data_IF_602347651606
#
_entry.id   IF_602347651606
#
_cell.length_a   1.000
_cell.length_b   1.000
_cell.length_c   1.000
_cell.angle_alpha   90.00
_cell.angle_beta   90.00
_cell.angle_gamma   90.00
#
_symmetry.space_group_name_H-M   'P 1'
#
loop_
_entity.id
_entity.type
_entity.pdbx_description
1 polymer ?
#
# COMPACT_ATOMS: atom_id res chain seq x y z
N UNK A 1 8.19 16.98 15.45
CA UNK A 1 7.01 16.09 15.25
C UNK A 1 7.22 14.87 14.33
N UNK A 2 6.86 14.05 14.72
CA UNK A 2 6.95 12.56 14.19
C UNK A 2 6.10 12.50 14.03
N UNK A 3 6.52 11.69 12.85
CA UNK A 3 5.03 10.80 12.11
C UNK A 3 6.25 9.08 11.80
N UNK A 4 4.95 8.41 12.53
CA UNK A 4 4.88 6.90 12.46
C UNK A 4 4.04 6.41 11.74
N UNK A 5 4.88 5.26 10.58
CA UNK A 5 3.65 4.36 10.11
C UNK A 5 3.96 3.26 10.34
N UNK A 6 3.01 2.25 11.16
CA UNK A 6 2.43 0.68 11.57
C UNK A 6 2.13 0.27 10.24
N UNK A 7 3.15 -0.91 9.70
CA UNK A 7 2.73 -1.85 8.67
C UNK A 7 1.69 -3.14 9.18
N UNK A 8 1.46 -3.59 8.68
CA UNK A 8 0.32 -4.98 8.57
C UNK A 8 2.12 -6.08 8.19
N UNK A 9 2.08 -7.00 9.07
CA UNK A 9 3.02 -8.10 8.95
C UNK A 9 2.60 -8.80 7.48
N UNK A 10 3.85 -8.84 6.95
CA UNK A 10 4.12 -9.58 5.60
C UNK A 10 5.37 -10.70 5.77
N UNK A 11 4.79 -12.04 5.43
CA UNK A 11 5.03 -13.10 4.97
C UNK A 11 6.49 -12.99 4.66
N UNK A 12 7.74 -13.41 4.91
CA UNK A 12 9.08 -13.38 4.54
C UNK A 12 9.64 -11.88 4.52
N UNK A 13 8.74 -10.69 4.80
CA UNK A 13 9.27 -9.45 5.04
C UNK A 13 9.61 -8.90 3.80
N UNK A 14 9.82 -7.27 3.59
CA UNK A 14 10.07 -6.65 2.71
C UNK A 14 11.22 -5.15 2.55
N UNK A 15 11.93 -4.72 1.86
CA UNK A 15 12.35 -3.67 1.98
C UNK A 15 12.67 -2.58 1.44
N UNK A 16 12.93 -1.85 1.39
CA UNK A 16 12.57 -0.38 0.46
C UNK A 16 13.19 -0.35 -0.97
N UNK A 17 13.86 -1.43 -0.58
CA UNK A 17 15.01 -1.27 -2.01
C UNK A 17 14.57 -2.97 -3.27
N UNK A 18 13.45 -3.13 -2.57
CA UNK A 18 12.74 -4.38 -3.03
C UNK A 18 11.84 -3.73 -4.19
N UNK A 19 11.71 -2.14 -3.92
CA UNK A 19 11.55 -1.05 -5.40
C UNK A 19 11.70 -1.41 -6.67
N UNK A 20 13.46 -1.87 -6.88
CA UNK A 20 14.10 -2.44 -8.04
C UNK A 20 14.19 -3.20 -8.47
N UNK A 21 13.15 -4.52 -7.85
CA UNK A 21 12.75 -5.54 -8.55
C UNK A 21 11.17 -5.88 -8.59
N UNK A 22 10.74 -5.57 -7.13
CA UNK A 22 8.84 -6.09 -7.16
C UNK A 22 9.10 -5.31 -5.77
N UNK A 23 7.89 -4.59 -5.47
CA UNK A 23 7.03 -4.71 -4.26
C UNK A 23 5.01 -4.56 -4.94
N UNK A 24 4.70 -5.29 -3.66
CA UNK A 24 3.63 -4.96 -3.16
C UNK A 24 2.80 -3.80 -3.43
N UNK A 25 1.45 -3.70 -4.18
CA UNK A 25 1.28 -2.20 -4.12
C UNK A 25 0.61 -1.33 -2.89
N UNK A 26 0.68 -1.89 -2.00
CA UNK A 26 0.66 -1.93 -0.41
C UNK A 26 1.66 -1.47 0.15
N UNK A 27 3.09 -2.06 -0.04
CA UNK A 27 4.40 -1.80 0.53
C UNK A 27 5.15 -0.68 -0.68
N UNK A 28 4.86 -0.33 -1.61
CA UNK A 28 5.07 0.52 -2.60
C UNK A 28 4.53 1.78 -2.26
N UNK A 29 3.26 1.90 -1.64
CA UNK A 29 2.35 3.14 -1.66
C UNK A 29 2.87 3.81 0.12
N UNK A 30 3.41 2.77 1.10
CA UNK A 30 4.13 3.41 2.15
C UNK A 30 5.47 3.54 1.70
N UNK A 31 6.12 3.17 0.64
CA UNK A 31 7.43 3.56 0.12
C UNK A 31 7.54 5.20 -0.23
N UNK A 32 6.32 5.16 -1.33
CA UNK A 32 6.67 6.49 -2.05
C UNK A 32 6.04 7.42 -1.09
N UNK A 33 4.66 7.34 -0.63
CA UNK A 33 4.25 7.99 0.29
C UNK A 33 5.36 8.45 1.63
N UNK A 34 5.52 8.00 2.18
CA UNK A 34 6.65 8.45 2.87
C UNK A 34 8.01 8.92 2.52
N UNK A 35 8.24 8.78 1.41
CA UNK A 35 9.13 9.84 0.32
C UNK A 35 8.69 10.80 0.39
N UNK A 36 7.95 11.03 -0.38
CA UNK A 36 6.76 12.19 -1.05
C UNK A 36 6.90 13.27 0.45
N UNK A 37 6.50 12.31 1.24
CA UNK A 37 6.17 13.39 3.05
C UNK A 37 7.52 13.82 3.52
N UNK A 38 7.89 13.35 3.40
CA UNK A 38 9.95 13.24 3.89
C UNK A 38 10.33 14.46 3.04
N UNK A 39 10.50 14.35 1.82
CA UNK A 39 11.00 15.78 1.15
C UNK A 39 10.15 16.95 1.22
N UNK A 40 8.72 16.71 1.25
CA UNK A 40 7.91 17.86 1.25
C UNK A 40 7.97 18.22 2.96
N UNK A 41 8.23 17.87 3.99
CA UNK A 41 8.45 18.04 5.37
C UNK A 41 8.94 18.01 6.16
N UNK A 42 10.89 18.73 5.60
CA UNK A 42 12.62 18.26 6.06
C UNK A 42 12.26 18.88 7.67
N UNK A 43 11.30 19.53 8.31
CA UNK A 43 11.46 19.61 9.60
C UNK A 43 10.23 18.47 10.63
N UNK A 44 9.96 17.31 9.58
CA UNK A 44 9.71 16.20 10.43
C UNK A 44 10.13 14.89 10.27
N UNK A 45 10.24 14.30 11.61
CA UNK A 45 10.83 12.96 11.19
C UNK A 45 9.15 11.63 10.57
N UNK A 46 10.36 11.02 9.60
CA UNK A 46 9.02 10.17 9.37
C UNK A 46 9.89 8.54 9.60
N UNK A 47 9.28 7.90 10.41
CA UNK A 47 9.52 6.52 10.85
C UNK A 47 8.62 5.08 10.43
N UNK A 48 9.16 4.43 9.57
CA UNK A 48 8.38 3.52 9.36
C UNK A 48 8.52 2.09 10.17
N UNK A 49 7.54 1.36 10.73
CA UNK A 49 7.66 0.11 11.24
C UNK A 49 7.36 -0.68 10.48
N UNK A 50 7.81 -1.84 10.11
CA UNK A 50 7.32 -2.56 9.13
C UNK A 50 8.04 -4.37 9.12
N UNK A 51 7.92 -4.98 8.53
CA UNK A 51 8.42 -6.82 8.72
C UNK A 51 9.84 -6.24 7.73
N UNK A 52 10.66 -5.67 7.97
CA UNK A 52 12.21 -5.98 7.48
C UNK A 52 12.73 -7.30 7.64
N UNK A 53 13.24 -7.42 6.95
CA UNK A 53 13.95 -9.12 7.08
C UNK A 53 15.16 -9.62 7.95
N UNK A 54 15.38 -8.23 8.37
CA UNK A 54 16.43 -8.45 9.33
C UNK A 54 15.81 -7.92 10.72
N UNK A 55 16.09 -8.28 12.08
CA UNK A 55 15.35 -8.37 13.32
C UNK A 55 16.20 -7.07 13.89
N UNK A 56 15.75 -6.27 14.47
CA UNK A 56 16.76 -5.01 14.50
C UNK A 56 17.45 -3.81 13.63
N UNK A 57 17.14 -4.13 12.58
CA UNK A 57 17.62 -3.58 11.40
C UNK A 57 17.05 -1.92 11.72
N UNK A 58 17.94 -1.22 10.99
CA UNK A 58 17.79 0.30 10.99
C UNK A 58 18.32 1.38 9.98
N UNK A 59 17.17 0.76 8.69
CA UNK A 59 17.80 1.63 7.65
C UNK A 59 17.37 3.09 7.04
N UNK A 60 17.60 3.71 6.57
CA UNK A 60 17.91 5.01 6.79
C UNK A 60 18.18 5.35 4.79
N UNK A 61 17.24 5.61 4.46
CA UNK A 61 16.87 6.57 2.65
C UNK A 61 15.51 8.03 2.94
N UNK A 62 16.28 8.76 1.57
CA UNK A 62 15.40 9.70 1.32
C UNK A 62 14.82 10.63 2.55
N UNK A 63 15.25 10.95 3.59
CA UNK A 63 14.67 11.37 4.96
C UNK A 63 13.60 10.15 5.46
N UNK A 64 13.60 9.03 5.08
CA UNK A 64 12.57 7.97 6.26
C UNK A 64 13.54 7.15 6.85
N UNK A 65 13.18 6.92 8.01
CA UNK A 65 13.65 5.66 8.63
C UNK A 65 13.01 4.92 8.60
N UNK A 66 13.61 3.41 8.34
CA UNK A 66 12.51 2.16 8.31
C UNK A 66 13.18 1.35 9.50
N UNK A 67 12.20 0.87 10.31
CA UNK A 67 12.17 -0.37 11.35
C UNK A 67 11.50 -1.44 11.43
N UNK A 68 12.14 -2.30 11.70
CA UNK A 68 11.34 -3.75 12.00
C UNK A 68 10.56 -3.05 12.86
N UNK A 69 9.30 -4.05 12.44
CA UNK A 69 7.71 -3.67 13.21
C UNK A 69 7.96 -3.93 14.87
N UNK A 70 8.87 -5.44 15.35
CA UNK A 70 9.40 -5.30 16.84
C UNK A 70 9.92 -4.38 17.53
N UNK A 71 10.31 -3.06 16.64
CA UNK A 71 11.28 -1.77 17.63
C UNK A 71 10.00 -0.62 17.91
N UNK A 72 8.91 -1.58 17.49
CA UNK A 72 7.72 -0.09 17.67
C UNK A 72 7.33 -0.61 19.50
N UNK A 73 7.31 0.47 20.16
CA UNK A 73 6.88 0.15 21.72
C UNK A 73 5.51 1.58 21.79
N UNK A 74 4.97 0.63 22.55
CA UNK A 74 3.18 0.82 22.68
C UNK A 74 3.31 1.65 23.36
N UNK A 75 4.21 1.99 24.60
CA UNK A 75 3.69 2.68 25.80
C UNK A 75 5.01 3.84 25.26
N UNK A 76 5.48 4.53 24.11
CA UNK A 76 6.22 6.01 23.99
C UNK A 76 4.85 6.98 23.57
N UNK A 77 5.47 7.95 23.45
CA UNK A 77 4.84 9.09 23.33
C UNK A 77 4.62 9.20 21.70
N UNK A 78 3.61 9.21 21.06
CA UNK A 78 3.09 9.09 19.79
C UNK A 78 2.42 10.51 18.92
N UNK A 79 3.10 11.49 18.48
CA UNK A 79 2.49 12.43 17.87
C UNK A 79 1.49 12.20 17.11
N UNK A 80 2.32 11.56 15.75
CA UNK A 80 0.92 11.00 14.83
C UNK A 80 1.15 9.55 14.84
N UNK A 81 0.48 8.50 14.62
CA UNK A 81 0.43 7.19 13.98
C UNK A 81 -0.29 7.13 13.17
N UNK A 82 -0.05 6.68 12.21
CA UNK A 82 -0.58 5.67 11.17
C UNK A 82 -0.21 4.31 10.99
N UNK A 83 -1.51 3.65 10.81
CA UNK A 83 -1.53 2.12 10.85
C UNK A 83 -2.07 2.06 9.33
N UNK A 84 -1.22 0.82 8.38
CA UNK A 84 -0.95 0.66 7.44
C UNK A 84 -1.84 -0.76 7.32
N UNK A 85 -2.84 -1.09 7.40
CA UNK A 85 -4.68 -2.37 7.55
C UNK A 85 -3.38 -3.29 8.31
N UNK A 86 -3.10 -2.61 9.42
CA UNK A 86 -3.24 -3.08 10.78
C UNK A 86 -3.98 -2.44 11.97
N UNK A 87 -5.19 -3.42 12.25
CA UNK A 87 -6.03 -3.08 13.36
C UNK A 87 -5.74 -3.42 14.36
N UNK A 88 -4.92 -4.19 14.52
CA UNK A 88 -4.38 -5.46 15.96
C UNK A 88 -3.67 -3.85 16.79
N UNK A 89 -2.92 -3.19 16.38
CA UNK A 89 -2.01 -1.99 16.91
C UNK A 89 -3.52 -0.96 17.94
N UNK A 90 -4.61 -0.92 16.93
CA UNK A 90 -5.67 -0.03 17.55
C UNK A 90 -6.14 -1.06 18.90
N UNK A 91 -6.64 -2.43 18.72
CA UNK A 91 -7.23 -2.96 19.89
C UNK A 91 -6.23 -3.36 21.19
N UNK A 92 -4.91 -3.20 20.64
CA UNK A 92 -3.92 -3.40 22.18
C UNK A 92 -3.81 -1.86 22.84
N UNK A 93 -4.34 -0.52 22.34
CA UNK A 93 -4.59 0.69 22.87
C UNK A 93 -3.33 1.57 23.12
N UNK A 94 -2.77 1.87 21.45
CA UNK A 94 -2.01 2.60 21.37
C UNK A 94 -2.33 3.94 21.71
N UNK A 95 -1.89 5.18 22.07
CA UNK A 95 -2.12 6.25 22.34
C UNK A 95 -1.29 6.92 21.65
N UNK A 96 -1.94 8.21 20.56
CA UNK A 96 -0.97 9.24 20.00
C UNK A 96 -2.37 10.57 19.88
N UNK A 97 -1.20 11.74 19.77
CA UNK A 97 -2.24 13.26 19.38
C UNK A 97 -3.05 13.37 18.33
N UNK A 98 -2.86 12.23 17.22
CA UNK A 98 -3.35 12.41 15.67
C UNK A 98 -3.09 10.58 15.34
N UNK A 99 -4.36 9.81 15.04
CA UNK A 99 -4.46 8.66 14.98
C UNK A 99 -5.56 8.24 13.41
N UNK A 100 -4.37 7.80 12.76
CA UNK A 100 -5.07 7.75 11.07
C UNK A 100 -5.38 5.60 10.92
N UNK A 101 -5.87 5.57 10.38
CA UNK A 101 -6.10 3.80 9.85
C UNK A 101 -5.93 4.00 8.41
N UNK A 102 -5.29 3.60 7.54
CA UNK A 102 -4.94 3.61 6.58
C UNK A 102 -4.92 2.10 5.71
N UNK A 103 -6.01 1.47 5.08
CA UNK A 103 -6.42 0.08 4.68
C UNK A 103 -7.20 0.14 3.33
N UNK A 104 -6.66 -0.03 2.09
CA UNK A 104 -6.56 -0.60 0.96
C UNK A 104 -7.76 -1.44 0.68
N UNK A 105 -8.22 -1.99 1.85
CA UNK A 105 -9.32 -3.40 2.21
C UNK A 105 -10.90 -2.93 2.44
N UNK A 106 -11.73 -3.67 2.21
CA UNK A 106 -13.12 -3.54 2.63
C UNK A 106 -12.90 -4.56 3.78
N UNK A 107 -13.09 -3.76 5.04
CA UNK A 107 -13.01 -3.99 6.33
C UNK A 107 -14.52 -3.83 7.08
N UNK A 108 -14.45 -5.33 7.59
CA UNK A 108 -15.65 -5.49 8.37
C UNK A 108 -16.05 -4.45 9.43
N UNK A 109 -17.42 -4.36 10.12
CA UNK A 109 -17.48 -3.34 11.08
C UNK A 109 -16.90 -3.55 12.17
N UNK A 110 -16.17 -2.16 12.49
CA UNK A 110 -15.74 -2.12 14.02
C UNK A 110 -16.02 -2.11 15.10
N UNK A 111 -15.50 -2.18 16.51
CA UNK A 111 -16.68 -2.23 17.72
C UNK A 111 -16.43 -0.53 17.68
N UNK A 112 -17.54 -0.45 18.25
CA UNK A 112 -17.94 1.29 18.53
C UNK A 112 -16.67 2.19 19.20
N UNK A 113 -16.48 1.38 20.74
CA UNK A 113 -15.29 2.04 21.30
C UNK A 113 -14.21 1.94 20.71
N UNK A 114 -13.82 1.15 19.26
CA UNK A 114 -12.11 1.50 18.75
C UNK A 114 -12.01 2.80 17.97
N UNK A 115 -13.52 2.56 17.40
CA UNK A 115 -13.75 3.62 16.00
C UNK A 115 -14.22 5.43 16.62
N UNK A 116 -14.07 5.08 17.96
CA UNK A 116 -14.16 6.42 18.06
C UNK A 116 -12.88 7.16 18.83
N UNK A 117 -11.70 6.13 19.26
CA UNK A 117 -10.51 6.47 19.21
C UNK A 117 -9.53 6.98 18.49
N UNK A 118 -10.25 6.67 16.49
CA UNK A 118 -9.78 6.73 15.76
C UNK A 118 -9.78 7.85 15.15
N UNK A 119 -9.27 9.04 14.66
CA UNK A 119 -9.26 10.49 14.14
C UNK A 119 -9.65 10.28 12.96
N UNK A 120 -9.04 9.46 12.06
CA UNK A 120 -8.98 9.45 10.93
C UNK A 120 -9.28 8.12 9.97
N UNK A 121 -9.94 7.51 9.15
CA UNK A 121 -9.82 6.09 7.80
C UNK A 121 -9.70 6.85 6.64
N UNK A 122 -8.64 6.18 6.07
CA UNK A 122 -8.58 6.62 4.79
C UNK A 122 -9.13 6.12 3.78
N UNK A 123 -9.77 6.85 2.88
CA UNK A 123 -10.66 5.85 1.42
C UNK A 123 -9.72 6.29 0.58
N UNK A 124 -9.26 5.32 -0.34
CA UNK A 124 -8.94 5.63 -1.50
C UNK A 124 -9.76 5.98 -2.73
N UNK A 125 -10.93 6.05 -2.39
CA UNK A 125 -12.35 6.77 -3.19
C UNK A 125 -13.19 6.40 -2.93
N UNK A 126 -14.62 7.14 -3.98
CA UNK A 126 -15.74 6.95 -3.07
C UNK A 126 -16.16 5.49 -3.33
N UNK A 127 -16.19 4.45 -3.77
CA UNK A 127 -16.10 3.22 -4.02
C UNK A 127 -15.49 2.36 -2.88
N UNK A 128 -14.70 2.69 -2.45
CA UNK A 128 -13.81 2.29 -1.17
C UNK A 128 -14.79 2.20 -0.06
N UNK A 129 -15.43 3.98 -0.02
CA UNK A 129 -16.03 4.67 1.02
C UNK A 129 -17.40 3.65 1.11
N UNK A 130 -17.98 3.57 0.39
CA UNK A 130 -19.39 2.54 0.10
C UNK A 130 -19.32 1.16 0.44
N UNK A 131 -18.31 0.95 0.54
CA UNK A 131 -18.29 -0.52 0.95
C UNK A 131 -18.06 -0.60 2.27
N UNK A 132 -17.92 0.66 2.83
CA UNK A 132 -17.78 0.55 4.26
C UNK A 132 -18.89 1.53 4.79
N UNK A 133 -19.97 0.99 4.90
CA UNK A 133 -20.91 2.11 5.61
C UNK A 133 -20.71 2.29 6.90
N UNK A 134 -20.34 1.83 7.94
CA UNK A 134 -20.38 1.69 8.99
C UNK A 134 -19.18 2.75 9.39
N UNK A 135 -18.47 3.07 8.80
CA UNK A 135 -17.87 4.30 9.05
C UNK A 135 -18.44 5.73 9.19
N UNK A 136 -18.38 6.39 10.20
CA UNK A 136 -18.99 7.99 10.23
C UNK A 136 -17.93 8.58 9.01
N UNK A 137 -19.04 9.87 8.35
CA UNK A 137 -18.57 10.30 7.10
C UNK A 137 -17.45 11.69 7.64
N UNK A 138 -17.86 11.67 8.94
CA UNK A 138 -16.74 12.94 10.12
C UNK A 138 -15.46 12.14 10.02
N UNK A 139 -15.28 10.82 9.93
CA UNK A 139 -14.01 10.57 10.27
C UNK A 139 -12.94 9.90 9.09
N UNK A 140 -13.98 10.14 7.79
CA UNK A 140 -13.27 10.09 6.54
C UNK A 140 -12.25 10.93 5.89
N UNK A 141 -11.20 10.65 5.40
CA UNK A 141 -9.86 11.24 4.57
C UNK A 141 -10.38 10.52 3.11
N UNK A 142 -10.14 11.32 2.15
CA UNK A 142 -10.22 10.94 0.81
C UNK A 142 -8.57 10.88 0.51
N UNK A 143 -8.09 9.48 0.02
CA UNK A 143 -6.45 9.93 -0.51
C UNK A 143 -6.34 8.74 -1.14
N UNK A 144 -6.25 9.40 -2.57
CA UNK A 144 -6.24 8.39 -3.67
C UNK A 144 -4.53 7.52 -3.49
N UNK A 145 -4.23 6.54 -4.17
CA UNK A 145 -3.32 6.10 -4.14
C UNK A 145 -2.46 6.53 -5.21
N UNK A 146 -1.10 7.18 -5.01
CA UNK A 146 -0.08 8.09 -5.86
C UNK A 146 0.89 6.43 -6.48
N UNK A 147 1.30 7.29 -7.75
CA UNK A 147 1.97 6.16 -8.54
C UNK A 147 2.74 7.09 -9.11
N UNK A 148 4.70 6.52 -8.90
CA UNK A 148 4.91 7.14 -9.92
C UNK A 148 5.33 7.43 -11.51
N UNK A 149 5.19 8.74 -11.60
CA UNK A 149 5.04 8.53 -13.24
C UNK A 149 6.39 9.05 -14.14
N UNK A 150 7.33 9.19 -13.07
CA UNK A 150 8.20 8.79 -13.93
C UNK A 150 9.05 8.17 -15.00
N UNK A 151 9.17 6.50 -14.79
CA UNK A 151 9.06 5.74 -15.22
C UNK A 151 8.37 5.76 -16.76
N UNK A 152 7.18 6.48 -16.71
CA UNK A 152 6.29 5.76 -18.06
C UNK A 152 6.58 7.10 -18.76
N UNK A 153 6.85 8.60 -17.91
CA UNK A 153 7.38 9.62 -19.15
C UNK A 153 8.74 9.93 -19.62
N UNK A 154 9.38 9.06 -18.95
CA UNK A 154 11.27 8.51 -19.55
C UNK A 154 11.26 7.52 -20.45
N UNK A 155 10.05 6.84 -20.91
CA UNK A 155 9.88 5.18 -21.28
C UNK A 155 10.42 5.70 -22.96
N UNK A 156 11.13 4.75 -23.45
CA UNK A 156 11.93 5.28 -24.66
C UNK A 156 11.82 3.80 -25.19
N UNK A 157 10.99 2.77 -24.81
CA UNK A 157 10.42 1.92 -25.37
C UNK A 157 9.64 1.96 -26.92
N UNK A 158 9.61 1.75 -27.83
CA UNK A 158 8.46 1.47 -28.93
C UNK A 158 7.15 0.97 -28.99
N UNK A 159 6.01 1.48 -28.83
CA UNK A 159 5.01 0.93 -28.34
C UNK A 159 4.99 0.29 -29.49
N UNK A 160 4.61 -1.09 -29.01
CA UNK A 160 4.18 -2.42 -30.02
C UNK A 160 2.62 -2.37 -30.37
N UNK A 161 1.84 -1.35 -30.92
CA UNK A 161 0.38 -1.70 -30.73
C UNK A 161 -0.39 -3.32 -31.13
N UNK A 162 0.33 -4.29 -31.63
CA UNK A 162 -0.01 -5.88 -31.36
C UNK A 162 0.52 -6.39 -30.10
N UNK A 163 1.11 -5.81 -28.96
CA UNK A 163 1.37 -6.45 -27.82
C UNK A 163 0.18 -5.66 -27.12
N UNK A 164 -0.99 -6.69 -26.23
CA UNK A 164 -1.55 -6.72 -25.01
C UNK A 164 -0.77 -6.69 -23.93
N UNK A 165 -0.82 -6.90 -22.15
CA UNK A 165 -0.19 -6.58 -21.21
C UNK A 165 -1.18 -6.94 -19.77
N UNK A 166 -1.10 -8.38 -19.43
CA UNK A 166 -1.52 -8.55 -18.42
C UNK A 166 -0.85 -9.16 -17.17
N UNK A 167 -0.78 -7.76 -15.87
CA UNK A 167 0.37 -7.30 -15.19
C UNK A 167 -0.45 -7.45 -13.49
N UNK A 168 -1.50 -7.90 -13.63
CA UNK A 168 -2.49 -8.74 -12.14
C UNK A 168 -2.40 -10.25 -11.93
N UNK A 169 -2.96 -10.47 -10.88
CA UNK A 169 -3.32 -12.06 -10.36
C UNK A 169 -4.01 -12.64 -11.07
N UNK A 170 -3.75 -13.75 -11.52
CA UNK A 170 -4.93 -14.47 -11.95
C UNK A 170 -6.14 -14.29 -11.62
N UNK A 171 -6.66 -14.35 -10.52
CA UNK A 171 -7.71 -14.21 -10.12
C UNK A 171 -8.83 -13.00 -10.37
N UNK A 172 -7.68 -12.11 -10.95
CA UNK A 172 -8.12 -10.65 -11.36
C UNK A 172 -9.02 -11.68 -13.01
N UNK A 173 -8.95 -11.86 -13.22
CA UNK A 173 -9.89 -12.25 -14.36
C UNK A 173 -9.00 -12.44 -15.68
N UNK A 174 -7.85 -13.30 -15.41
CA UNK A 174 -7.43 -13.79 -16.62
C UNK A 174 -7.78 -14.88 -17.18
N UNK A 175 -8.34 -15.89 -16.45
CA UNK A 175 -9.52 -16.93 -16.85
C UNK A 175 -10.17 -16.67 -18.29
N UNK A 176 -11.51 -15.07 -17.42
CA UNK A 176 -12.06 -14.69 -18.65
C UNK A 176 -11.42 -14.05 -20.29
N UNK A 177 -10.11 -13.80 -19.71
CA UNK A 177 -9.71 -12.64 -20.84
C UNK A 177 -9.22 -14.10 -21.61
N UNK A 178 -8.46 -15.32 -21.53
CA UNK A 178 -7.86 -16.24 -22.15
C UNK A 178 -9.11 -17.09 -22.71
N UNK A 179 -10.24 -17.29 -22.00
CA UNK A 179 -11.53 -18.05 -22.82
C UNK A 179 -12.02 -16.96 -23.49
N UNK A 180 -12.19 -15.35 -23.60
CA UNK A 180 -12.59 -14.47 -25.37
C UNK A 180 -11.18 -14.48 -25.75
N UNK A 181 -10.17 -14.55 -25.49
CA UNK A 181 -8.88 -14.68 -26.20
C UNK A 181 -8.55 -15.54 -28.23
N UNK A 182 -9.22 -16.46 -28.28
CA UNK A 182 -9.90 -16.98 -29.48
C UNK A 182 -10.30 -15.64 -30.58
N UNK A 183 -11.37 -15.18 -29.65
CA UNK A 183 -12.53 -14.44 -30.92
C UNK A 183 -11.75 -12.93 -30.67
N UNK A 184 -11.46 -12.37 -29.64
CA UNK A 184 -10.25 -11.46 -30.02
C UNK A 184 -8.57 -11.63 -30.87
N UNK A 185 -8.25 -12.61 -31.19
CA UNK A 185 -7.06 -13.22 -32.21
C UNK A 185 -7.72 -13.11 -33.66
N UNK A 186 -9.31 -13.21 -33.77
CA UNK A 186 -9.81 -13.27 -34.57
C UNK A 186 -10.09 -12.02 -35.12
N UNK A 187 -10.22 -10.84 -34.84
CA UNK A 187 -10.07 -9.75 -34.66
C UNK A 187 -9.32 -9.08 -34.90
N UNK A 188 -8.21 -9.34 -34.43
CA UNK A 188 -6.95 -8.66 -34.37
C UNK A 188 -5.55 -9.78 -34.26
N UNK A 189 -5.52 -10.92 -35.26
CA UNK A 189 -4.30 -11.77 -35.75
C UNK A 189 -3.30 -11.86 -35.31
N UNK A 190 -2.77 -10.13 -35.25
CA UNK A 190 -1.10 -9.90 -34.85
C UNK A 190 -0.83 -10.03 -33.52
N UNK A 191 -2.31 -9.39 -32.44
CA UNK A 191 -2.43 -9.16 -31.55
C UNK A 191 -1.78 -10.59 -30.10
N UNK A 192 -0.50 -10.25 -29.43
CA UNK A 192 0.27 -10.98 -28.47
C UNK A 192 -0.36 -10.57 -27.35
N UNK A 193 -0.51 -11.74 -25.75
CA UNK A 193 -0.81 -11.41 -24.91
C UNK A 193 0.19 -11.63 -23.92
N UNK A 194 1.07 -10.98 -23.36
CA UNK A 194 2.21 -11.28 -22.36
C UNK A 194 1.40 -11.33 -21.10
N UNK A 195 1.40 -12.13 -20.35
CA UNK A 195 1.10 -12.60 -18.42
C UNK A 195 2.06 -12.43 -18.05
N UNK A 196 2.25 -11.31 -16.86
CA UNK A 196 3.53 -11.06 -16.07
C UNK A 196 3.39 -11.95 -14.84
N UNK A 197 2.69 -12.26 -14.26
CA UNK A 197 2.27 -12.68 -12.97
C UNK A 197 1.53 -14.24 -12.88
N UNK A 198 1.30 -14.63 -11.75
CA UNK A 198 1.15 -15.99 -11.28
C UNK A 198 1.70 -17.51 -11.82
N UNK A 199 2.90 -17.28 -12.48
CA UNK A 199 3.76 -18.31 -12.78
C UNK A 199 4.06 -18.97 -11.38
N UNK A 200 4.60 -18.01 -10.12
CA UNK A 200 4.88 -19.20 -9.45
C UNK A 200 3.75 -18.96 -8.08
N UNK A 201 3.83 -19.41 -6.86
CA UNK A 201 2.76 -19.89 -6.12
C UNK A 201 2.71 -19.09 -5.09
N UNK A 202 4.18 -18.06 -4.81
CA UNK A 202 4.19 -16.86 -4.29
C UNK A 202 3.68 -15.77 -4.40
N UNK A 203 2.92 -15.61 -6.01
CA UNK A 203 2.57 -14.45 -6.70
C UNK A 203 1.19 -14.56 -6.31
#
# INVERSE_FOLDING_TARGET
MKVEIFTNQVGGGWHPEDITNFLGGNEESVLLFSEALARQRKDTEIIIYTTLRIDGEIYKSKGVTWKHIKAFQIDDEHDVLITMKDRQLWFRGVEANLKIHWSNDVEPPWATGILNHIDHFICIGTYHRDRLPWLPEEKITYIPLGMDMRPFKNCKVERDNDLAIYISSPDRGLETLLADWPMIKQARPNLKLYVSYGWTNLD
#
